data_IF_313340399953
#
_entry.id   IF_313340399953
#
_cell.length_a   1.000
_cell.length_b   1.000
_cell.length_c   1.000
_cell.angle_alpha   90.00
_cell.angle_beta   90.00
_cell.angle_gamma   90.00
#
_symmetry.space_group_name_H-M   'P 1'
#
loop_
_entity.id
_entity.type
_entity.pdbx_description
1 polymer ?
#
# COMPACT_ATOMS: atom_id res chain seq x y z
N UNK A 1 19.28 -14.69 8.37
CA UNK A 1 17.94 -15.18 9.60
C UNK A 1 17.81 -14.59 10.54
N UNK A 2 18.42 -13.34 11.29
CA UNK A 2 17.74 -12.59 12.31
C UNK A 2 17.16 -11.27 11.99
N UNK A 3 17.27 -10.92 10.58
CA UNK A 3 16.76 -9.59 9.93
C UNK A 3 15.63 -10.26 9.30
N UNK A 4 15.33 -11.57 8.61
CA UNK A 4 13.96 -12.14 8.38
C UNK A 4 12.68 -12.54 9.37
N UNK A 5 13.41 -12.81 10.48
CA UNK A 5 12.90 -12.95 11.62
C UNK A 5 12.23 -11.26 12.35
N UNK A 6 12.75 -10.44 12.30
CA UNK A 6 12.67 -9.07 12.77
C UNK A 6 11.19 -8.98 11.61
N UNK A 7 11.35 -9.15 10.25
CA UNK A 7 10.85 -8.51 9.15
C UNK A 7 8.95 -9.45 9.53
N UNK A 8 9.49 -10.59 9.62
CA UNK A 8 8.21 -11.12 9.76
C UNK A 8 7.32 -11.09 11.63
N UNK A 9 8.50 -10.93 12.30
CA UNK A 9 7.55 -10.40 13.46
C UNK A 9 7.12 -9.28 13.58
N UNK A 10 7.84 -7.97 12.34
CA UNK A 10 7.00 -6.96 12.65
C UNK A 10 5.52 -6.62 11.61
N UNK A 11 5.76 -7.71 11.01
CA UNK A 11 4.59 -7.70 9.84
C UNK A 11 3.16 -8.39 10.47
N UNK A 12 3.58 -9.88 11.44
CA UNK A 12 2.51 -10.19 12.36
C UNK A 12 1.87 -9.62 13.52
N UNK A 13 2.90 -8.74 14.21
CA UNK A 13 2.77 -7.73 14.96
C UNK A 13 1.77 -6.63 14.76
N UNK A 14 1.73 -6.03 13.32
CA UNK A 14 1.00 -5.11 12.54
C UNK A 14 -0.69 -5.43 11.61
N UNK A 15 -0.56 -7.03 11.64
CA UNK A 15 -1.62 -7.79 11.53
C UNK A 15 -2.65 -7.80 12.51
N UNK A 16 -1.78 -8.02 14.02
CA UNK A 16 -2.83 -8.61 14.95
C UNK A 16 -3.27 -6.86 15.82
N UNK A 17 -2.50 -6.07 15.52
CA UNK A 17 -2.79 -4.77 16.36
C UNK A 17 -3.97 -4.71 16.13
N UNK A 18 -4.68 -4.14 14.99
CA UNK A 18 -6.35 -3.78 15.45
C UNK A 18 -7.05 -4.75 16.65
N UNK A 19 -6.89 -5.92 16.54
CA UNK A 19 -7.68 -7.24 17.32
C UNK A 19 -6.97 -7.27 18.41
N UNK A 20 -5.39 -6.84 18.67
CA UNK A 20 -5.32 -6.55 20.26
C UNK A 20 -5.27 -5.29 21.10
N UNK A 21 -5.81 -3.97 20.06
CA UNK A 21 -5.99 -2.53 20.67
C UNK A 21 -7.40 -2.89 20.57
N UNK A 22 -8.62 -3.20 20.06
CA UNK A 22 -10.08 -2.65 20.13
C UNK A 22 -10.29 -3.69 21.38
N UNK A 23 -11.01 -2.99 21.99
CA UNK A 23 -12.34 -3.99 23.13
C UNK A 23 -13.34 -4.77 21.93
N UNK A 24 -13.43 -6.10 22.73
CA UNK A 24 -14.78 -6.46 22.28
C UNK A 24 -14.50 -7.47 21.02
N UNK A 25 -13.75 -7.22 21.30
CA UNK A 25 -12.94 -8.77 19.73
C UNK A 25 -13.54 -9.82 20.19
N UNK A 26 -14.33 -10.72 19.30
CA UNK A 26 -14.59 -11.69 19.54
C UNK A 26 -13.31 -13.31 19.68
N UNK A 27 -13.18 -14.00 20.76
CA UNK A 27 -12.48 -15.42 20.89
C UNK A 27 -12.08 -15.53 19.38
N UNK A 28 -13.72 -15.99 18.61
CA UNK A 28 -12.99 -16.93 17.19
C UNK A 28 -12.40 -15.42 15.97
N UNK A 29 -12.46 -14.11 16.00
CA UNK A 29 -12.03 -13.24 15.24
C UNK A 29 -10.28 -13.43 15.64
N UNK A 30 -10.32 -13.46 16.59
CA UNK A 30 -8.93 -13.02 17.46
C UNK A 30 -8.17 -14.49 17.12
N UNK A 31 -8.54 -15.41 16.89
CA UNK A 31 -7.74 -16.90 16.59
C UNK A 31 -7.69 -16.92 15.33
N UNK A 32 -8.55 -16.46 14.62
CA UNK A 32 -8.51 -16.08 13.03
C UNK A 32 -7.66 -15.01 12.83
N UNK A 33 -7.45 -13.92 13.28
CA UNK A 33 -6.22 -12.89 12.97
C UNK A 33 -4.76 -12.81 13.15
N UNK A 34 -4.73 -14.24 14.32
CA UNK A 34 -3.66 -14.83 15.09
C UNK A 34 -2.90 -15.54 14.08
N UNK A 35 -3.69 -16.57 13.16
CA UNK A 35 -3.50 -17.38 12.35
C UNK A 35 -3.49 -16.88 11.34
N UNK A 36 -3.58 -15.79 10.81
CA UNK A 36 -3.72 -14.62 9.74
C UNK A 36 -2.21 -14.29 9.67
N UNK A 37 -2.06 -13.88 11.12
CA UNK A 37 -0.73 -13.26 11.54
C UNK A 37 0.60 -14.12 11.83
N UNK A 38 0.56 -15.38 12.06
CA UNK A 38 0.98 -16.65 11.73
C UNK A 38 1.34 -16.43 10.01
N UNK A 39 0.66 -16.78 9.58
CA UNK A 39 0.88 -17.68 7.94
C UNK A 39 1.47 -15.86 7.14
N UNK A 40 1.13 -14.49 7.38
CA UNK A 40 1.81 -13.65 6.74
C UNK A 40 3.51 -13.67 7.30
N UNK A 41 3.45 -13.88 8.83
CA UNK A 41 4.96 -13.94 9.40
C UNK A 41 5.75 -15.09 8.40
N UNK A 42 5.23 -16.22 8.56
CA UNK A 42 5.82 -17.50 7.82
C UNK A 42 5.97 -16.52 6.16
N UNK A 43 5.09 -16.37 5.34
CA UNK A 43 5.66 -16.28 3.95
C UNK A 43 6.72 -14.98 3.86
N UNK A 44 6.64 -13.47 5.11
CA UNK A 44 7.53 -12.76 5.23
C UNK A 44 9.49 -13.66 5.53
N UNK A 45 9.14 -14.54 6.54
CA UNK A 45 10.01 -15.22 6.82
C UNK A 45 11.27 -15.97 5.57
N UNK A 46 10.04 -16.67 5.04
CA UNK A 46 10.31 -17.51 3.82
C UNK A 46 10.89 -16.90 2.67
N UNK A 47 10.47 -15.82 2.16
CA UNK A 47 10.49 -14.82 1.11
C UNK A 47 11.96 -14.07 1.60
N UNK A 48 12.56 -13.62 2.93
CA UNK A 48 13.74 -12.84 3.25
C UNK A 48 14.87 -14.18 3.67
N UNK A 49 14.38 -15.02 3.92
CA UNK A 49 15.71 -15.58 4.04
C UNK A 49 15.92 -16.95 2.81
N UNK A 50 14.90 -17.50 1.83
CA UNK A 50 15.74 -17.66 0.41
C UNK A 50 16.29 -16.84 -0.23
N UNK A 51 17.04 -17.43 -1.35
CA UNK A 51 18.12 -17.07 -2.30
C UNK A 51 17.19 -16.16 -3.03
N UNK A 52 16.05 -16.93 -3.49
CA UNK A 52 15.18 -16.48 -4.80
C UNK A 52 13.66 -16.38 -4.22
N UNK A 53 13.60 -15.31 -4.04
CA UNK A 53 12.19 -14.73 -3.96
C UNK A 53 11.42 -14.98 -4.65
N UNK A 54 10.17 -15.20 -4.14
CA UNK A 54 8.93 -15.56 -5.27
C UNK A 54 7.93 -14.81 -5.22
N UNK A 55 7.86 -13.33 -4.53
CA UNK A 55 6.81 -12.44 -4.03
C UNK A 55 7.38 -11.59 -3.86
N UNK A 56 8.15 -11.43 -3.15
CA UNK A 56 8.41 -9.72 -2.77
C UNK A 56 9.57 -8.90 -3.50
N UNK A 57 8.62 -8.41 -4.48
CA UNK A 57 9.35 -7.25 -5.47
C UNK A 57 10.23 -6.39 -4.59
N UNK A 58 11.28 -5.84 -5.11
CA UNK A 58 12.32 -4.44 -4.44
C UNK A 58 12.95 -5.09 -3.10
N UNK A 59 13.26 -6.83 -2.83
CA UNK A 59 13.29 -7.16 -1.91
C UNK A 59 14.77 -6.42 -1.33
N UNK A 60 15.90 -6.28 -1.75
CA UNK A 60 17.04 -5.59 -1.97
C UNK A 60 17.38 -4.31 -2.20
N UNK A 61 16.45 -3.63 -2.71
CA UNK A 61 16.01 -1.72 -2.94
C UNK A 61 15.85 -1.04 -2.11
N UNK A 62 16.09 -0.47 -1.20
CA UNK A 62 15.49 0.65 -0.07
C UNK A 62 15.47 1.87 -0.46
N UNK A 63 14.72 2.33 -0.12
CA UNK A 63 13.64 2.45 0.61
C UNK A 63 12.38 1.47 0.31
N UNK A 64 12.20 0.89 -0.74
CA UNK A 64 10.76 0.76 -1.22
C UNK A 64 9.99 -0.12 -0.78
N UNK A 65 10.15 -0.67 -0.29
CA UNK A 65 9.80 -2.07 0.94
C UNK A 65 9.41 -1.44 2.24
N UNK A 66 10.63 -0.95 2.90
CA UNK A 66 10.39 -0.38 3.80
C UNK A 66 8.89 1.27 3.98
N UNK A 67 9.15 2.20 2.29
CA UNK A 67 8.06 2.69 2.68
C UNK A 67 6.41 2.05 2.63
N UNK A 68 6.58 0.81 2.05
CA UNK A 68 5.08 0.27 1.74
C UNK A 68 4.47 -0.36 3.04
N UNK A 69 5.82 -0.97 4.04
CA UNK A 69 5.52 -1.08 5.22
C UNK A 69 5.35 0.10 6.43
N UNK A 70 6.11 0.98 6.08
CA UNK A 70 5.45 2.27 6.96
C UNK A 70 4.22 3.00 6.83
N UNK A 71 4.15 3.04 5.60
CA UNK A 71 2.79 3.35 4.87
C UNK A 71 1.52 2.39 5.66
N UNK A 72 1.27 1.07 5.22
CA UNK A 72 0.83 0.10 6.30
C UNK A 72 0.85 0.46 7.66
N UNK A 73 1.83 0.61 8.39
CA UNK A 73 1.57 0.79 9.70
C UNK A 73 1.20 1.99 10.39
N UNK A 74 1.18 3.48 9.62
CA UNK A 74 0.78 4.44 9.72
C UNK A 74 -0.51 4.46 9.85
N UNK A 75 -1.18 3.81 8.29
CA UNK A 75 -2.59 3.39 8.57
C UNK A 75 -3.35 2.71 9.36
N UNK A 76 -2.98 1.77 9.73
CA UNK A 76 -3.65 0.32 10.82
C UNK A 76 -3.57 1.31 12.23
N UNK A 77 -2.18 1.67 12.45
CA UNK A 77 -2.23 2.72 13.69
C UNK A 77 -3.42 3.87 13.79
N UNK A 78 -3.20 4.67 12.81
CA UNK A 78 -4.12 5.63 12.90
C UNK A 78 -5.09 5.21 12.58
N UNK A 79 -5.90 4.47 11.99
CA UNK A 79 -7.28 4.02 12.11
C UNK A 79 -7.87 2.93 13.28
N UNK A 80 -6.80 2.24 13.36
CA UNK A 80 -7.00 1.54 14.90
C UNK A 80 -6.88 2.60 16.18
N UNK A 81 -6.75 3.69 16.35
CA UNK A 81 -6.67 5.01 17.56
C UNK A 81 -7.75 5.51 17.58
N UNK A 82 -7.98 5.79 16.23
CA UNK A 82 -9.30 6.59 16.04
C UNK A 82 -10.79 6.10 16.84
N UNK A 83 -10.74 4.13 15.78
CA UNK A 83 -11.88 3.06 16.52
C UNK A 83 -11.51 3.20 17.52
N UNK A 84 -10.80 2.93 18.48
CA UNK A 84 -10.74 2.78 19.67
C UNK A 84 -11.23 3.84 20.40
N UNK A 85 -10.53 4.85 20.11
CA UNK A 85 -11.01 6.21 20.78
C UNK A 85 -12.62 6.57 20.86
N UNK A 86 -13.29 5.47 20.40
CA UNK A 86 -15.08 5.75 20.27
C UNK A 86 -15.49 4.81 21.53
N UNK A 87 -14.85 3.79 21.43
CA UNK A 87 -14.93 3.38 23.14
C UNK A 87 -14.03 3.87 24.07
N UNK A 88 -12.66 3.96 24.42
CA UNK A 88 -11.53 4.68 25.23
C UNK A 88 -11.45 6.06 24.90
N UNK A 89 -11.90 7.36 24.86
CA UNK A 89 -11.18 8.07 24.45
C UNK A 89 -9.85 8.88 25.19
N UNK A 90 -9.14 9.08 24.40
CA UNK A 90 -7.86 9.64 24.78
C UNK A 90 -7.55 10.80 24.16
N UNK A 91 -6.87 11.73 24.43
CA UNK A 91 -6.04 13.08 23.31
C UNK A 91 -5.73 12.92 22.31
N UNK A 92 -4.68 11.72 22.12
CA UNK A 92 -4.29 11.23 20.55
C UNK A 92 -5.48 11.05 19.78
N UNK A 93 -6.65 9.89 20.25
CA UNK A 93 -7.56 9.29 19.49
C UNK A 93 -8.48 10.74 19.23
N UNK A 94 -8.38 12.11 19.98
CA UNK A 94 -9.24 12.68 19.68
C UNK A 94 -9.01 13.93 18.70
N UNK A 95 -7.34 14.03 18.39
CA UNK A 95 -6.93 14.59 17.86
C UNK A 95 -7.10 13.91 16.47
N UNK A 96 -6.57 12.52 16.16
CA UNK A 96 -6.72 12.13 15.36
C UNK A 96 -8.12 12.38 14.53
N UNK A 97 -9.03 11.96 15.15
CA UNK A 97 -10.67 11.77 14.51
C UNK A 97 -10.85 13.46 14.37
N UNK A 98 -10.47 14.33 15.34
CA UNK A 98 -10.50 15.90 14.51
C UNK A 98 -9.84 16.14 13.24
N UNK A 99 -8.55 15.65 13.49
CA UNK A 99 -7.78 15.93 11.91
C UNK A 99 -8.35 15.25 10.67
N UNK A 100 -8.74 13.57 10.69
CA UNK A 100 -9.61 13.09 10.24
C UNK A 100 -10.58 13.70 9.30
N UNK A 101 -11.77 13.46 10.40
CA UNK A 101 -12.80 14.71 10.08
C UNK A 101 -12.63 15.57 9.41
N UNK A 102 -11.56 16.64 9.30
CA UNK A 102 -11.87 17.78 8.67
C UNK A 102 -10.95 17.65 7.07
N UNK A 103 -10.12 16.48 7.21
CA UNK A 103 -9.58 15.97 6.01
C UNK A 103 -10.06 15.04 5.22
N UNK A 104 -11.53 14.35 6.13
CA UNK A 104 -12.80 13.69 4.88
C UNK A 104 -13.71 14.68 4.68
N UNK A 105 -13.32 15.66 5.07
CA UNK A 105 -15.02 16.93 4.64
C UNK A 105 -14.32 17.48 3.38
N UNK A 106 -13.01 17.87 3.36
CA UNK A 106 -12.33 18.68 2.64
C UNK A 106 -11.84 17.65 0.93
N UNK A 107 -11.85 16.34 1.50
CA UNK A 107 -11.63 15.28 0.64
C UNK A 107 -13.00 14.69 0.15
N UNK A 108 -14.60 15.36 0.50
CA UNK A 108 -16.07 14.87 0.31
C UNK A 108 -16.19 15.77 -0.88
N UNK A 109 -16.01 15.93 -2.20
CA UNK A 109 -16.80 16.60 -2.83
C UNK A 109 -16.65 15.53 -4.12
N UNK A 110 -18.30 16.40 -5.40
CA UNK A 110 -18.39 15.13 -6.06
C UNK A 110 -17.08 14.64 -7.37
N UNK A 111 -17.73 13.23 -7.55
CA UNK A 111 -16.47 12.44 -7.92
C UNK A 111 -15.70 12.03 -7.32
N UNK A 112 -14.98 12.65 -6.16
CA UNK A 112 -13.80 11.87 -5.11
C UNK A 112 -13.93 10.77 -4.95
N UNK A 113 -12.01 10.12 -4.18
CA UNK A 113 -12.53 8.97 -3.89
C UNK A 113 -13.38 8.85 -3.26
N UNK A 114 -12.98 9.37 -1.68
CA UNK A 114 -13.37 9.56 -0.15
C UNK A 114 -15.12 10.02 -0.40
N UNK A 115 -16.17 10.60 -1.62
CA UNK A 115 -17.19 10.47 -1.80
C UNK A 115 -17.70 9.39 -1.89
N UNK A 116 -17.22 8.54 -3.45
CA UNK A 116 -17.55 7.38 -3.78
C UNK A 116 -17.33 6.33 -2.73
N UNK A 117 -16.67 6.11 -1.65
CA UNK A 117 -16.03 5.32 -0.46
C UNK A 117 -17.68 5.35 0.12
N UNK A 118 -18.18 6.83 0.62
CA UNK A 118 -19.33 7.29 1.21
C UNK A 118 -20.76 6.97 0.68
N UNK A 119 -20.70 6.38 -0.80
CA UNK A 119 -21.46 5.98 -1.78
C UNK A 119 -22.05 4.26 -1.35
N UNK A 120 -20.54 3.48 -0.54
CA UNK A 120 -20.90 2.54 -0.37
C UNK A 120 -22.03 1.84 0.38
N UNK A 121 -22.43 3.05 1.32
CA UNK A 121 -23.38 2.61 2.61
C UNK A 121 -24.26 2.68 2.10
N UNK A 122 -25.28 2.21 2.73
CA UNK A 122 -27.15 2.13 2.89
C UNK A 122 -27.73 3.86 3.12
N UNK A 123 -28.83 3.85 1.74
CA UNK A 123 -29.11 5.11 1.64
C UNK A 123 -29.36 5.70 3.26
N UNK A 124 -30.31 5.11 4.45
CA UNK A 124 -30.70 5.17 5.50
C UNK A 124 -29.53 4.40 6.72
N UNK A 125 -28.09 5.00 6.28
CA UNK A 125 -27.37 4.71 6.96
C UNK A 125 -26.98 6.08 8.30
N UNK A 126 -26.80 5.05 9.55
CA UNK A 126 -26.79 6.10 10.44
C UNK A 126 -25.65 7.72 10.25
N UNK A 127 -26.01 8.40 10.77
CA UNK A 127 -25.02 9.75 10.32
C UNK A 127 -23.36 9.58 10.53
N UNK A 128 -23.62 8.93 12.34
CA UNK A 128 -22.86 8.62 13.23
C UNK A 128 -21.57 7.36 12.19
N UNK A 129 -21.99 6.63 11.87
CA UNK A 129 -21.95 5.43 10.80
C UNK A 129 -21.11 6.60 9.20
N UNK A 130 -21.52 7.33 8.71
CA UNK A 130 -21.21 8.22 7.82
C UNK A 130 -20.09 8.82 8.01
N UNK A 131 -20.06 9.67 9.59
CA UNK A 131 -19.48 10.21 9.67
C UNK A 131 -17.59 9.72 10.36
N UNK A 132 -18.48 8.36 10.74
CA UNK A 132 -17.05 7.49 10.78
C UNK A 132 -16.22 6.71 9.73
N UNK A 133 -17.18 6.39 8.23
CA UNK A 133 -16.45 5.93 7.55
C UNK A 133 -15.77 7.74 7.02
N UNK A 134 -16.58 8.52 6.99
CA UNK A 134 -15.57 9.40 6.31
C UNK A 134 -14.43 10.21 6.56
N UNK A 135 -14.01 9.66 8.09
CA UNK A 135 -12.63 10.29 8.78
C UNK A 135 -12.01 8.87 8.44
N UNK A 136 -12.05 7.48 8.61
CA UNK A 136 -11.19 6.90 8.41
C UNK A 136 -10.70 6.58 6.70
N UNK A 137 -11.76 6.58 5.93
CA UNK A 137 -11.57 6.93 3.83
C UNK A 137 -10.77 8.46 3.92
N UNK A 138 -10.89 9.76 4.64
CA UNK A 138 -9.83 10.84 4.65
C UNK A 138 -8.55 10.37 5.25
N UNK A 139 -8.48 10.12 6.55
CA UNK A 139 -6.88 9.59 6.38
C UNK A 139 -6.33 8.35 5.73
N UNK A 140 -6.84 7.32 5.69
CA UNK A 140 -6.12 6.18 4.73
C UNK A 140 -5.77 6.86 3.24
N UNK A 141 -6.65 7.73 3.03
CA UNK A 141 -6.39 8.33 1.68
C UNK A 141 -5.17 9.25 1.85
N UNK A 142 -5.37 10.30 2.97
CA UNK A 142 -4.28 10.93 2.87
C UNK A 142 -2.66 10.74 3.43
N UNK A 143 -2.66 9.40 4.06
CA UNK A 143 -1.51 8.75 4.28
C UNK A 143 -1.00 8.07 3.31
N UNK A 144 -2.04 7.48 2.34
CA UNK A 144 -1.17 6.86 0.89
C UNK A 144 -1.02 7.73 0.13
N UNK A 145 -1.77 8.98 -0.21
CA UNK A 145 -1.26 10.28 -0.98
C UNK A 145 0.44 10.55 -0.37
N UNK A 146 0.33 10.98 0.64
CA UNK A 146 1.60 11.52 1.39
C UNK A 146 2.55 10.55 1.05
N UNK A 147 2.00 8.94 1.45
CA UNK A 147 3.44 8.10 1.55
C UNK A 147 4.29 7.76 -0.29
N UNK A 148 3.14 7.98 -1.31
CA UNK A 148 3.48 7.96 -2.92
C UNK A 148 3.78 8.91 -3.09
N UNK A 149 3.73 10.24 -2.74
CA UNK A 149 4.76 11.46 -3.05
C UNK A 149 5.91 11.69 -2.63
N UNK A 150 5.77 10.76 -1.08
CA UNK A 150 7.13 10.39 -0.45
C UNK A 150 8.50 9.40 -1.28
N UNK A 151 7.56 8.49 -1.61
CA UNK A 151 8.07 7.49 -2.36
C UNK A 151 8.88 8.27 -3.51
N UNK A 152 8.05 8.76 -4.54
CA UNK A 152 8.47 9.18 -5.55
C UNK A 152 9.54 10.48 -5.07
N UNK A 153 9.40 11.26 -4.24
CA UNK A 153 10.72 11.83 -4.04
C UNK A 153 11.89 11.37 -3.90
N UNK A 154 11.57 10.25 -2.76
CA UNK A 154 13.07 10.03 -2.36
C UNK A 154 13.52 8.87 -3.81
N UNK A 155 13.05 8.43 -4.52
CA UNK A 155 13.18 7.42 -5.86
C UNK A 155 14.08 8.46 -6.82
N UNK A 156 13.45 9.68 -6.82
CA UNK A 156 14.29 10.61 -7.60
C UNK A 156 15.36 11.47 -6.99
N UNK A 157 15.15 11.92 -5.91
CA UNK A 157 16.48 12.57 -4.93
C UNK A 157 17.48 12.06 -4.52
N UNK A 158 17.59 10.26 -4.42
CA UNK A 158 18.53 9.54 -3.74
C UNK A 158 19.76 8.90 -4.43
N UNK A 159 19.07 9.20 -5.75
CA UNK A 159 20.34 8.23 -6.96
C UNK A 159 19.82 6.75 -6.68
N UNK A 160 18.62 6.56 -6.38
CA UNK A 160 18.07 5.08 -6.17
C UNK A 160 17.70 4.48 -7.40
N UNK A 161 18.28 3.00 -7.34
CA UNK A 161 18.75 2.21 -6.69
C UNK A 161 20.14 2.22 -6.71
N UNK A 162 21.18 2.60 -6.75
CA UNK A 162 22.42 2.88 -7.27
C UNK A 162 23.21 2.90 -6.10
N UNK A 163 22.86 3.72 -5.26
CA UNK A 163 23.81 3.93 -3.46
C UNK A 163 23.62 2.54 -2.83
N UNK A 164 23.01 1.16 -3.46
CA UNK A 164 23.28 -0.08 -2.64
C UNK A 164 23.66 -0.87 -3.39
N UNK A 165 24.08 -0.78 -4.30
CA UNK A 165 24.93 -1.82 -5.28
C UNK A 165 24.20 -2.19 -6.31
N UNK A 166 24.04 -3.26 -7.36
CA UNK A 166 23.95 -3.41 -8.74
C UNK A 166 22.39 -3.82 -8.81
N UNK A 167 21.62 -3.55 -9.30
CA UNK A 167 20.22 -4.23 -9.12
C UNK A 167 19.71 -4.94 -9.93
N UNK A 168 19.77 -6.40 -8.97
CA UNK A 168 19.14 -7.29 -9.42
C UNK A 168 18.36 -7.70 -9.99
N UNK A 169 17.83 -7.96 -11.21
CA UNK A 169 16.19 -8.35 -11.86
C UNK A 169 15.66 -9.30 -10.86
N UNK A 170 16.69 -10.57 -10.92
CA UNK A 170 16.01 -11.81 -10.19
C UNK A 170 15.27 -11.72 -8.66
N UNK A 171 16.42 -10.86 -8.25
CA UNK A 171 16.11 -10.53 -6.65
C UNK A 171 14.82 -9.59 -6.10
N UNK A 172 14.91 -8.54 -7.07
CA UNK A 172 14.41 -7.28 -6.88
C UNK A 172 12.72 -7.57 -7.61
N UNK A 173 12.69 -8.29 -9.16
CA UNK A 173 11.61 -8.52 -9.77
C UNK A 173 11.51 -10.66 -10.11
N UNK A 174 11.18 -11.06 -9.28
CA UNK A 174 11.10 -12.19 -9.12
C UNK A 174 9.98 -12.97 -10.57
N UNK A 175 9.45 -11.82 -10.72
CA UNK A 175 8.13 -12.36 -11.65
C UNK A 175 8.11 -11.61 -13.01
N UNK A 176 9.34 -10.78 -13.37
CA UNK A 176 9.93 -10.31 -14.26
C UNK A 176 10.84 -11.08 -15.07
N UNK A 177 10.95 -11.93 -16.09
CA UNK A 177 11.56 -12.56 -16.99
C UNK A 177 12.73 -11.51 -17.68
N UNK A 178 13.46 -11.10 -17.65
CA UNK A 178 15.13 -9.92 -18.49
C UNK A 178 15.05 -10.65 -19.63
N UNK A 179 14.91 -12.27 -19.88
CA UNK A 179 15.24 -12.79 -20.99
C UNK A 179 14.52 -13.27 -21.82
N UNK A 180 12.94 -13.05 -21.59
CA UNK A 180 11.70 -13.44 -22.12
C UNK A 180 11.67 -13.18 -23.69
N UNK A 181 12.18 -12.51 -24.58
CA UNK A 181 12.59 -12.24 -25.74
C UNK A 181 12.02 -10.69 -25.69
N UNK A 182 12.53 -10.10 -26.71
CA UNK A 182 11.69 -8.41 -26.44
C UNK A 182 12.56 -7.39 -25.84
N UNK A 183 12.55 -6.27 -26.02
CA UNK A 183 13.43 -5.22 -25.36
C UNK A 183 12.81 -4.86 -24.00
N UNK A 184 13.56 -5.16 -23.13
CA UNK A 184 13.52 -5.17 -21.84
C UNK A 184 12.63 -3.48 -20.97
N UNK A 185 13.59 -2.65 -21.73
CA UNK A 185 13.01 -1.27 -22.05
C UNK A 185 11.55 -1.33 -21.74
N UNK A 186 11.65 -1.69 -23.21
CA UNK A 186 9.84 -1.19 -23.75
C UNK A 186 8.86 -1.70 -22.38
N UNK A 187 9.09 -3.24 -21.78
CA UNK A 187 8.31 -3.52 -21.04
C UNK A 187 8.30 -2.93 -20.27
N UNK A 188 9.57 -2.69 -19.02
CA UNK A 188 9.03 -1.70 -18.10
C UNK A 188 8.71 -0.50 -18.33
N UNK A 189 9.04 0.46 -18.96
CA UNK A 189 8.07 1.32 -19.51
C UNK A 189 6.51 1.47 -19.65
N UNK A 190 6.22 -0.06 -20.61
CA UNK A 190 4.86 -0.09 -20.49
C UNK A 190 3.97 -0.71 -18.58
N UNK A 191 4.96 -1.61 -18.12
CA UNK A 191 4.26 -2.16 -17.11
C UNK A 191 4.34 -1.24 -15.92
N UNK A 192 5.43 -0.02 -15.94
CA UNK A 192 5.33 1.14 -15.31
C UNK A 192 4.03 1.99 -15.70
N UNK A 193 3.77 2.42 -16.52
CA UNK A 193 2.46 3.50 -17.11
C UNK A 193 1.16 2.08 -16.71
N UNK A 194 0.77 1.43 -16.80
CA UNK A 194 -0.03 0.17 -16.46
C UNK A 194 -0.34 0.18 -14.97
N UNK A 195 1.17 -0.10 -14.02
CA UNK A 195 0.52 0.23 -12.77
C UNK A 195 0.69 1.88 -11.95
N UNK A 196 0.92 3.01 -12.93
CA UNK A 196 0.79 3.70 -12.52
C UNK A 196 -1.30 4.21 -12.92
N UNK A 197 -1.44 3.95 -13.71
CA UNK A 197 -2.59 4.26 -14.73
C UNK A 197 -3.84 3.45 -13.44
N UNK A 198 -3.62 1.99 -13.62
CA UNK A 198 -4.59 1.50 -11.87
C UNK A 198 -3.90 1.63 -11.20
N UNK A 199 -2.97 2.17 -10.42
CA UNK A 199 -2.96 2.98 -9.18
C UNK A 199 -3.73 4.08 -9.02
N UNK A 200 -3.65 5.31 -10.15
CA UNK A 200 -4.75 6.20 -9.99
C UNK A 200 -5.93 5.63 -10.21
N UNK A 201 -6.59 4.93 -10.93
CA UNK A 201 -7.97 4.75 -11.15
C UNK A 201 -8.67 3.54 -10.44
N UNK A 202 -7.99 3.13 -9.68
CA UNK A 202 -8.30 1.70 -8.08
C UNK A 202 -9.21 2.15 -7.15
N UNK A 203 -8.24 3.19 -6.69
CA UNK A 203 -9.34 4.41 -5.61
C UNK A 203 -10.89 4.72 -5.91
N UNK A 204 -11.13 5.11 -7.17
CA UNK A 204 -12.55 4.88 -7.80
C UNK A 204 -13.21 3.58 -8.00
N UNK A 205 -12.39 2.95 -8.43
CA UNK A 205 -13.40 1.77 -9.21
C UNK A 205 -13.20 0.83 -7.96
N UNK A 206 -12.73 0.84 -6.94
CA UNK A 206 -12.86 -0.39 -5.95
C UNK A 206 -14.09 -0.05 -5.35
N UNK A 207 -14.69 1.30 -4.77
CA UNK A 207 -16.21 1.77 -4.22
C UNK A 207 -17.16 1.36 -5.76
N UNK A 208 -16.56 1.29 -6.55
CA UNK A 208 -17.85 1.42 -7.70
C UNK A 208 -18.16 0.20 -7.90
N UNK A 209 -17.37 -0.55 -7.52
CA UNK A 209 -17.50 -2.31 -8.03
C UNK A 209 -18.13 -2.70 -6.29
N UNK A 210 -17.83 -2.18 -5.73
CA UNK A 210 -18.56 -2.14 -3.75
C UNK A 210 -19.76 -2.22 -4.31
N UNK A 211 -20.06 -0.73 -4.67
CA UNK A 211 -21.54 -0.83 -4.90
C UNK A 211 -22.48 -1.56 -5.73
N UNK A 212 -21.75 -1.52 -6.90
CA UNK A 212 -22.13 -2.60 -7.61
C UNK A 212 -22.79 -4.41 -6.92
N UNK A 213 -21.36 -4.64 -6.49
CA UNK A 213 -22.00 -5.60 -5.70
C UNK A 213 -22.52 -6.17 -4.81
N UNK A 214 -22.54 -4.49 -3.44
CA UNK A 214 -24.01 -4.37 -2.78
C UNK A 214 -25.92 -5.07 -3.70
N UNK A 215 -25.90 -4.84 -4.82
CA UNK A 215 -27.16 -5.09 -5.44
C UNK A 215 -27.21 -6.32 -5.39
N UNK A 216 -26.32 -7.80 -5.42
CA UNK A 216 -26.40 -8.97 -5.44
C UNK A 216 -25.60 -9.57 -4.01
N UNK A 217 -25.20 -9.01 -3.25
CA UNK A 217 -25.00 -10.23 -2.34
C UNK A 217 -24.94 -9.11 -0.87
N UNK A 218 -25.19 -9.22 0.34
CA UNK A 218 -25.26 -8.27 1.53
C UNK A 218 -23.97 -7.22 1.62
N UNK A 219 -24.36 -6.05 1.45
CA UNK A 219 -23.18 -4.96 2.12
C UNK A 219 -22.04 -5.54 2.99
N UNK A 220 -21.39 -5.11 2.53
CA UNK A 220 -20.20 -5.16 3.40
C UNK A 220 -20.49 -4.03 5.41
N UNK A 221 -21.21 -4.78 6.15
CA UNK A 221 -21.11 -4.08 7.79
C UNK A 221 -20.16 -3.08 8.29
N UNK A 222 -19.94 -1.94 7.65
CA UNK A 222 -18.75 -0.91 8.68
C UNK A 222 -19.07 -0.64 10.07
N UNK A 223 -20.11 -1.03 10.69
CA UNK A 223 -19.96 -1.27 12.49
C UNK A 223 -19.48 -1.76 12.71
N UNK A 224 -18.68 -2.99 12.29
CA UNK A 224 -17.35 -3.54 12.86
C UNK A 224 -16.34 -2.63 12.74
N UNK A 225 -15.34 -2.19 13.98
CA UNK A 225 -14.32 -1.64 13.32
C UNK A 225 -12.74 -2.18 12.83
N UNK A 226 -13.33 -3.72 13.19
CA UNK A 226 -12.13 -4.31 12.24
C UNK A 226 -12.05 -4.56 10.51
N UNK A 227 -12.95 -4.46 10.04
CA UNK A 227 -13.65 -4.41 8.82
C UNK A 227 -13.72 -3.16 8.54
N UNK A 228 -14.24 -2.40 8.87
CA UNK A 228 -13.89 -0.83 8.71
C UNK A 228 -12.03 -0.20 8.53
N UNK A 229 -11.07 -1.00 9.36
CA UNK A 229 -9.66 -0.83 9.75
C UNK A 229 -9.29 -1.24 8.06
N UNK A 230 -9.57 -2.58 8.38
CA UNK A 230 -8.36 -3.65 7.15
C UNK A 230 -9.33 -2.83 5.40
N UNK A 231 -10.58 -2.89 5.13
CA UNK A 231 -11.18 -2.01 4.00
C UNK A 231 -10.97 -0.93 3.47
N UNK A 232 -10.71 -0.02 4.69
CA UNK A 232 -9.62 1.47 4.41
C UNK A 232 -8.86 1.42 4.01
N UNK A 233 -7.78 0.06 4.54
CA UNK A 233 -6.53 0.04 4.62
C UNK A 233 -6.34 -0.85 3.27
N UNK A 234 -7.14 -1.42 2.97
CA UNK A 234 -6.58 -2.04 1.40
C UNK A 234 -6.82 -0.97 0.32
N UNK A 235 -8.56 -0.93 0.34
CA UNK A 235 -8.47 0.78 -0.36
C UNK A 235 -7.87 1.64 -0.54
N UNK A 236 -7.01 1.92 0.30
CA UNK A 236 -5.93 3.22 0.21
C UNK A 236 -4.46 3.13 -0.30
N UNK A 237 -4.23 1.49 0.25
CA UNK A 237 -3.02 0.58 0.43
C UNK A 237 -3.11 0.11 -0.67
N UNK A 238 -3.60 -0.54 -1.74
CA UNK A 238 -3.28 -0.89 -3.03
C UNK A 238 -3.50 -0.41 -4.25
N UNK A 239 -3.65 0.73 -4.26
CA UNK A 239 -3.60 1.79 -5.68
C UNK A 239 -2.40 2.46 -5.34
N UNK A 240 -2.07 2.75 -4.01
CA UNK A 240 -0.77 4.15 -3.55
C UNK A 240 0.75 2.79 -4.26
N UNK A 241 0.30 1.04 -3.65
CA UNK A 241 1.49 0.10 -3.60
C UNK A 241 1.69 0.17 -5.54
N UNK A 242 0.63 0.30 -6.42
CA UNK A 242 0.73 -0.01 -7.28
C UNK A 242 1.54 1.52 -8.31
N UNK A 243 0.94 2.69 -7.28
CA UNK A 243 1.66 3.68 -8.16
C UNK A 243 3.32 3.70 -8.01
N UNK A 244 3.29 3.43 -6.58
CA UNK A 244 4.98 3.07 -5.91
C UNK A 244 5.39 2.28 -6.52
N UNK A 245 5.18 0.88 -7.27
CA UNK A 245 5.62 -0.20 -7.89
C UNK A 245 5.90 0.53 -9.49
N UNK A 246 5.12 1.51 -9.96
CA UNK A 246 5.01 1.82 -11.19
C UNK A 246 6.19 2.61 -11.35
N UNK A 247 6.03 3.78 -10.12
CA UNK A 247 7.45 4.81 -9.74
C UNK A 247 8.85 4.31 -10.02
N UNK A 248 9.17 3.31 -9.40
CA UNK A 248 9.82 2.25 -9.64
C UNK A 248 10.45 1.67 -10.73
N UNK A 249 9.37 1.09 -11.55
CA UNK A 249 10.06 0.70 -12.98
C UNK A 249 10.47 1.52 -13.78
N UNK A 250 9.68 3.08 -13.72
CA UNK A 250 10.16 3.85 -14.54
C UNK A 250 11.59 4.19 -14.12
N UNK A 251 12.16 4.49 -13.00
CA UNK A 251 12.85 4.72 -12.87
C UNK A 251 13.91 3.95 -12.96
N UNK A 252 13.91 2.41 -13.19
CA UNK A 252 15.18 1.49 -13.41
C UNK A 252 15.19 1.66 -14.82
N UNK A 253 14.07 2.25 -15.95
CA UNK A 253 14.05 2.08 -16.85
C UNK A 253 15.01 3.11 -17.67
N UNK A 254 14.64 4.41 -16.86
CA UNK A 254 15.64 5.61 -17.31
C UNK A 254 16.80 5.26 -16.62
N UNK A 255 17.26 4.47 -15.78
CA UNK A 255 18.56 4.21 -15.62
C UNK A 255 19.84 3.16 -16.83
N UNK A 256 18.61 2.30 -17.06
CA UNK A 256 19.02 1.39 -18.02
C UNK A 256 18.91 2.57 -19.51
N UNK A 257 18.28 3.20 -20.19
CA UNK A 257 18.42 3.79 -21.10
C UNK A 257 19.70 5.21 -21.13
N UNK A 258 19.73 5.65 -20.01
CA UNK A 258 21.22 6.23 -19.59
C UNK A 258 22.39 5.74 -20.01
N UNK A 259 22.25 4.83 -19.48
CA UNK A 259 23.52 3.23 -19.54
C UNK A 259 24.22 2.92 -21.19
N UNK A 260 22.64 3.04 -21.48
CA UNK A 260 22.67 2.48 -22.95
C UNK A 260 23.30 3.66 -23.90
N UNK A 261 22.49 5.02 -23.72
CA UNK A 261 23.03 5.72 -24.49
C UNK A 261 24.58 6.37 -24.51
N UNK A 262 25.18 6.32 -22.83
CA UNK A 262 26.61 6.12 -22.45
C UNK A 262 27.58 5.38 -22.84
N UNK A 263 27.06 3.85 -23.06
CA UNK A 263 27.57 3.14 -24.08
C UNK A 263 27.71 3.09 -25.48
N UNK A 264 26.94 3.53 -26.17
CA UNK A 264 27.02 4.04 -27.76
C UNK A 264 28.09 5.15 -27.67
N UNK A 265 27.71 6.31 -27.21
CA UNK A 265 28.55 7.66 -27.27
C UNK A 265 30.27 7.34 -27.01
N UNK A 266 30.29 6.07 -26.00
CA UNK A 266 31.69 5.35 -26.05
C UNK A 266 32.36 4.77 -27.23
N UNK A 267 31.59 4.01 -27.66
CA UNK A 267 31.75 3.23 -29.04
C UNK A 267 31.70 3.93 -30.28
N UNK A 268 31.35 5.22 -30.17
CA UNK A 268 31.52 6.09 -31.45
C UNK A 268 32.81 6.71 -30.71
N UNK A 269 33.19 7.31 -30.05
CA UNK A 269 34.63 7.79 -29.73
C UNK A 269 35.81 6.34 -29.46
N UNK A 270 35.55 5.34 -29.85
CA UNK A 270 36.65 4.13 -29.90
C UNK A 270 36.93 4.16 -31.72
N UNK A 271 35.98 4.55 -32.30
CA UNK A 271 35.65 4.29 -33.78
C UNK A 271 36.17 5.32 -34.46
N UNK A 272 36.00 6.65 -34.20
CA UNK A 272 36.53 8.01 -34.62
C UNK A 272 37.68 8.11 -33.99
#
# INVERSE_FOLDING_TARGET
MISAGVRAFLVAMLIALPALMLPGVSADTTQMIALLALLAAMLTFVEYVSVFPSFVEFRDAPPFNRMRFLTLFLTIVTLTLVSRGQGEPNGLSALLTAVGGQLGLLLDFPFSPVRLMLLTLPADAPETLQQSLRTHAGLAYVISVLSTMLVWGLVHAMQWPLRNGAFNFWVNLPLFDPTAGGDVLYRLKRDSHVNVALGFLLPFLIPAVLKAASAMMDPISFDDPQTMIWTMTAWAFLPASMIMRGVALMRIAELIEEKRRRAYAQAELLVA
#
